data_IF_570340307226
#
_entry.id   IF_570340307226
#
_cell.length_a   1.000
_cell.length_b   1.000
_cell.length_c   1.000
_cell.angle_alpha   90.00
_cell.angle_beta   90.00
_cell.angle_gamma   90.00
#
_symmetry.space_group_name_H-M   'P 1'
#
loop_
_entity.id
_entity.type
_entity.pdbx_description
1 polymer ?
#
# COMPACT_ATOMS: atom_id res chain seq x y z
N UNK A 1 -38.16 -23.44 -48.31
CA UNK A 1 -37.91 -23.89 -47.31
C UNK A 1 -36.34 -24.47 -47.22
N UNK A 2 -35.53 -23.85 -46.71
CA UNK A 2 -34.36 -24.64 -46.15
C UNK A 2 -33.67 -23.70 -44.94
N UNK A 3 -34.31 -23.52 -43.64
CA UNK A 3 -33.30 -23.35 -42.66
C UNK A 3 -32.54 -23.92 -42.13
N UNK A 4 -31.05 -23.62 -41.79
CA UNK A 4 -29.96 -24.32 -41.51
C UNK A 4 -29.75 -24.21 -40.04
N UNK A 5 -29.64 -25.47 -39.38
CA UNK A 5 -29.73 -25.24 -37.85
C UNK A 5 -28.31 -24.13 -37.26
N UNK A 6 -28.48 -23.31 -36.60
CA UNK A 6 -27.48 -22.48 -35.87
C UNK A 6 -27.46 -23.48 -34.57
N UNK A 7 -26.15 -24.25 -34.75
CA UNK A 7 -25.71 -24.96 -33.21
C UNK A 7 -25.11 -23.29 -32.34
N UNK A 8 -25.50 -23.96 -31.01
CA UNK A 8 -25.02 -22.72 -30.00
C UNK A 8 -24.20 -23.27 -29.79
N UNK A 9 -22.98 -21.95 -29.82
CA UNK A 9 -21.43 -22.04 -29.16
C UNK A 9 -21.62 -22.28 -27.66
N UNK A 10 -21.41 -23.68 -27.57
CA UNK A 10 -21.33 -23.85 -25.46
C UNK A 10 -20.50 -22.81 -25.47
N UNK A 11 -20.60 -21.59 -24.43
CA UNK A 11 -19.36 -20.87 -24.30
C UNK A 11 -18.58 -21.96 -23.36
N UNK A 12 -17.39 -22.18 -22.89
CA UNK A 12 -16.56 -23.08 -22.55
C UNK A 12 -16.19 -22.59 -20.83
N UNK A 13 -17.04 -22.69 -19.94
CA UNK A 13 -16.90 -21.96 -18.50
C UNK A 13 -15.50 -21.69 -17.90
N UNK A 14 -14.72 -23.32 -18.30
CA UNK A 14 -13.83 -23.51 -17.92
C UNK A 14 -12.50 -22.33 -18.44
N UNK A 15 -13.20 -21.99 -19.98
CA UNK A 15 -12.12 -20.98 -21.02
C UNK A 15 -12.03 -19.51 -20.21
N UNK A 16 -12.94 -18.92 -19.62
CA UNK A 16 -13.57 -18.38 -19.05
C UNK A 16 -13.29 -17.91 -17.80
N UNK A 17 -12.86 -18.85 -16.83
CA UNK A 17 -12.53 -19.09 -15.66
C UNK A 17 -10.83 -19.11 -15.57
N UNK A 18 -10.33 -19.38 -16.38
CA UNK A 18 -8.88 -19.57 -16.99
C UNK A 18 -8.80 -17.62 -17.57
N UNK A 19 -9.21 -17.43 -18.55
CA UNK A 19 -8.97 -16.06 -18.90
C UNK A 19 -9.04 -14.49 -17.64
N UNK A 20 -10.36 -15.32 -16.54
CA UNK A 20 -10.82 -14.00 -15.66
C UNK A 20 -9.50 -14.45 -14.70
N UNK A 21 -9.06 -15.72 -14.33
CA UNK A 21 -7.85 -16.01 -13.30
C UNK A 21 -6.58 -15.51 -13.41
N UNK A 22 -6.04 -15.18 -15.38
CA UNK A 22 -4.89 -14.81 -15.88
C UNK A 22 -4.99 -13.37 -16.37
N UNK A 23 -5.90 -12.82 -15.86
CA UNK A 23 -6.38 -11.24 -15.81
C UNK A 23 -5.92 -10.84 -14.57
N UNK A 24 -6.39 -11.38 -13.51
CA UNK A 24 -6.49 -10.93 -12.26
C UNK A 24 -5.15 -11.39 -11.65
N UNK A 25 -4.11 -11.90 -11.88
CA UNK A 25 -2.66 -12.50 -11.91
C UNK A 25 -2.15 -11.37 -12.36
N UNK A 26 -2.38 -11.09 -13.77
CA UNK A 26 -1.65 -9.89 -15.04
C UNK A 26 -2.35 -8.40 -14.01
N UNK A 27 -3.40 -8.09 -13.51
CA UNK A 27 -3.34 -7.77 -12.57
C UNK A 27 -2.75 -6.88 -11.56
N UNK A 28 -2.19 -8.04 -10.64
CA UNK A 28 -1.20 -7.97 -9.52
C UNK A 28 -0.05 -8.29 -9.62
N UNK A 29 0.23 -8.11 -11.03
CA UNK A 29 1.62 -8.40 -11.40
C UNK A 29 1.71 -7.17 -12.12
N UNK A 30 1.05 -6.59 -12.64
CA UNK A 30 1.19 -5.28 -13.27
C UNK A 30 1.09 -3.91 -11.92
N UNK A 31 0.41 -4.21 -11.31
CA UNK A 31 0.52 -3.64 -9.63
C UNK A 31 1.45 -3.50 -9.22
N UNK A 32 2.31 -4.50 -9.16
CA UNK A 32 3.23 -4.83 -8.42
C UNK A 32 4.58 -4.16 -9.09
N UNK A 33 4.47 -3.91 -10.15
CA UNK A 33 5.63 -3.91 -11.79
C UNK A 33 5.53 -2.68 -11.19
N UNK A 34 4.26 -1.99 -11.73
CA UNK A 34 3.74 -0.50 -11.69
C UNK A 34 4.85 0.30 -10.15
N UNK A 35 4.84 -0.83 -8.84
CA UNK A 35 5.14 -0.11 -7.78
C UNK A 35 6.63 -0.04 -8.14
N UNK A 36 7.48 -0.93 -8.92
CA UNK A 36 8.46 -0.63 -9.02
C UNK A 36 9.53 0.42 -9.55
N UNK A 37 8.73 0.74 -10.97
CA UNK A 37 8.56 1.82 -12.44
C UNK A 37 8.33 2.83 -11.25
N UNK A 38 7.48 3.16 -10.89
CA UNK A 38 7.58 4.49 -10.14
C UNK A 38 7.94 4.77 -9.15
N UNK A 39 9.09 4.35 -8.69
CA UNK A 39 10.18 5.07 -7.56
C UNK A 39 11.33 6.05 -7.93
N UNK A 40 10.69 6.65 -8.98
CA UNK A 40 11.65 8.18 -8.91
C UNK A 40 11.24 9.07 -8.56
N UNK A 41 10.03 9.02 -7.84
CA UNK A 41 9.35 10.50 -7.08
C UNK A 41 9.04 10.57 -6.01
N UNK A 42 8.41 11.52 -5.27
CA UNK A 42 8.24 11.71 -4.13
C UNK A 42 7.94 10.52 -3.04
N UNK A 43 7.82 9.12 -3.36
CA UNK A 43 6.96 8.08 -2.60
C UNK A 43 8.34 7.85 -1.95
N UNK A 44 9.70 7.93 -1.59
CA UNK A 44 10.53 7.96 -1.04
C UNK A 44 9.56 8.77 0.99
N UNK A 45 9.04 9.20 0.67
CA UNK A 45 8.67 9.98 1.69
C UNK A 45 7.26 8.90 2.41
N UNK A 46 6.24 8.75 1.21
CA UNK A 46 5.43 8.02 1.37
C UNK A 46 5.56 6.64 1.94
N UNK A 47 7.36 5.92 1.87
CA UNK A 47 7.62 5.17 2.79
C UNK A 47 7.73 5.34 4.14
N UNK A 48 8.01 7.14 4.41
CA UNK A 48 7.85 6.42 6.14
C UNK A 48 6.57 7.17 6.46
N UNK A 49 5.66 7.67 5.71
CA UNK A 49 4.14 7.57 6.28
C UNK A 49 2.63 6.69 6.33
N UNK A 50 3.38 5.72 6.35
CA UNK A 50 2.49 4.80 6.34
C UNK A 50 1.34 4.20 7.87
N UNK A 51 2.51 4.74 8.82
CA UNK A 51 1.18 5.47 9.71
C UNK A 51 0.98 6.51 9.60
N UNK A 52 -0.77 6.83 8.86
CA UNK A 52 -1.59 7.69 8.34
C UNK A 52 -1.79 8.96 9.27
N UNK A 53 -0.67 8.77 10.37
CA UNK A 53 -0.87 9.95 11.49
C UNK A 53 0.00 11.53 10.53
N UNK A 54 0.69 11.10 9.65
CA UNK A 54 1.62 12.10 9.28
C UNK A 54 1.28 12.63 8.15
N UNK A 55 0.73 13.91 7.14
CA UNK A 55 0.52 13.59 6.00
C UNK A 55 1.80 14.02 5.51
N UNK A 56 1.96 13.50 4.18
CA UNK A 56 2.75 13.30 3.21
C UNK A 56 2.89 15.03 3.02
N UNK A 57 2.42 16.29 2.97
CA UNK A 57 2.04 17.22 2.42
C UNK A 57 2.33 18.14 3.84
N UNK A 58 2.54 17.83 5.12
CA UNK A 58 3.40 18.65 6.26
C UNK A 58 4.57 19.10 5.72
N UNK A 59 5.37 18.31 5.21
CA UNK A 59 6.59 18.52 5.17
C UNK A 59 7.11 19.35 3.91
N UNK A 60 6.36 19.51 2.77
CA UNK A 60 5.87 20.82 1.98
C UNK A 60 6.40 21.75 2.30
N UNK A 61 5.57 21.76 3.46
CA UNK A 61 5.68 23.57 4.32
C UNK A 61 7.00 23.74 5.08
N UNK A 62 7.72 22.30 4.99
CA UNK A 62 9.27 23.14 5.55
C UNK A 62 10.34 23.33 4.50
N UNK A 63 11.20 23.84 5.16
CA UNK A 63 12.42 24.34 4.30
C UNK A 63 13.41 22.83 4.44
N UNK A 64 14.03 22.30 3.57
CA UNK A 64 15.28 21.19 3.38
C UNK A 64 15.80 21.15 4.67
N UNK A 65 16.72 22.08 5.34
CA UNK A 65 17.29 21.53 6.64
C UNK A 65 16.32 20.82 7.78
N UNK A 66 15.22 21.95 7.99
CA UNK A 66 14.14 20.80 8.48
C UNK A 66 13.70 19.97 8.49
N UNK A 67 13.17 19.87 7.15
CA UNK A 67 12.75 18.57 7.51
C UNK A 67 13.51 17.33 6.93
N UNK A 68 15.14 17.26 6.77
CA UNK A 68 16.60 16.75 6.88
C UNK A 68 16.54 16.19 8.86
N UNK A 69 16.09 17.13 9.33
CA UNK A 69 16.08 16.64 10.67
C UNK A 69 15.04 16.67 11.33
N UNK A 70 13.86 16.36 11.17
CA UNK A 70 12.66 16.00 11.48
C UNK A 70 12.79 14.22 11.16
N UNK A 71 13.07 14.04 9.53
CA UNK A 71 13.76 12.73 8.90
C UNK A 71 14.77 12.09 9.41
N UNK A 72 15.52 12.71 10.78
CA UNK A 72 16.72 11.95 11.01
C UNK A 72 16.31 11.36 12.04
N UNK A 73 14.73 11.78 12.71
CA UNK A 73 14.07 10.87 14.18
C UNK A 73 13.41 9.73 13.52
N UNK A 74 13.41 9.51 12.16
CA UNK A 74 12.79 8.25 11.82
C UNK A 74 13.99 7.26 11.50
N UNK A 75 15.56 7.79 11.66
CA UNK A 75 16.31 7.10 11.06
C UNK A 75 16.64 5.64 12.14
N UNK A 76 16.11 6.12 13.59
CA UNK A 76 16.52 4.60 14.49
C UNK A 76 15.27 3.66 14.53
N UNK A 77 14.19 4.01 13.60
CA UNK A 77 12.83 2.98 13.45
C UNK A 77 13.05 2.69 11.55
N UNK A 78 14.23 3.38 10.99
CA UNK A 78 13.79 2.93 9.75
C UNK A 78 14.28 1.00 9.25
N UNK A 79 15.52 0.86 9.92
CA UNK A 79 15.97 -0.79 9.60
C UNK A 79 14.57 -1.49 10.23
N UNK A 80 13.73 -1.34 11.18
CA UNK A 80 13.00 -2.20 12.13
C UNK A 80 11.60 -1.93 10.92
N UNK A 81 11.17 -0.98 10.68
CA UNK A 81 9.93 -0.52 9.93
C UNK A 81 10.26 -1.26 8.25
N UNK A 82 11.34 -1.10 8.00
CA UNK A 82 11.92 -1.87 6.49
C UNK A 82 11.85 -3.16 6.60
N UNK A 83 12.15 -3.86 7.47
CA UNK A 83 12.14 -5.49 8.15
C UNK A 83 10.76 -6.12 8.16
N UNK A 84 10.21 -5.20 9.27
CA UNK A 84 8.62 -5.53 9.44
C UNK A 84 7.97 -5.66 8.01
N UNK A 85 8.09 -4.82 7.08
CA UNK A 85 7.39 -4.55 5.75
C UNK A 85 7.98 -6.07 4.84
N UNK A 86 9.28 -6.51 5.02
CA UNK A 86 9.53 -7.50 4.39
C UNK A 86 8.85 -8.69 4.53
N UNK A 87 8.29 -8.74 6.06
CA UNK A 87 7.68 -9.91 7.05
C UNK A 87 6.45 -9.76 6.53
N UNK A 88 5.67 -8.65 6.43
CA UNK A 88 4.28 -8.37 5.94
C UNK A 88 4.33 -9.71 4.48
N UNK A 89 4.96 -8.49 3.75
CA UNK A 89 5.24 -8.83 2.45
C UNK A 89 5.43 -10.51 2.37
N UNK A 90 6.33 -11.07 3.07
CA UNK A 90 6.64 -12.59 2.92
C UNK A 90 5.23 -13.75 3.40
N UNK A 91 4.26 -13.02 4.49
CA UNK A 91 3.41 -13.69 4.93
C UNK A 91 2.46 -13.40 3.35
N UNK A 92 2.47 -12.27 2.87
CA UNK A 92 1.23 -11.95 1.81
C UNK A 92 1.66 -13.44 0.58
N UNK A 93 3.04 -13.59 0.05
CA UNK A 93 3.45 -14.50 -0.42
C UNK A 93 3.03 -16.19 0.09
N UNK A 94 3.26 -16.41 1.23
CA UNK A 94 3.18 -18.09 2.16
C UNK A 94 1.44 -18.03 1.95
N UNK A 95 1.05 -16.49 2.03
CA UNK A 95 -0.86 -17.06 1.97
C UNK A 95 -1.09 -17.54 0.24
N UNK A 96 -0.49 -16.61 -0.42
CA UNK A 96 -0.96 -16.83 -1.96
C UNK A 96 -0.38 -18.62 -2.24
N UNK A 97 0.52 -19.34 -1.68
CA UNK A 97 1.68 -20.59 -1.81
C UNK A 97 0.56 -21.24 -0.91
N UNK A 98 -0.12 -21.34 0.26
CA UNK A 98 -0.98 -22.11 0.80
C UNK A 98 -2.54 -22.12 0.17
N UNK A 99 -2.76 -21.26 -0.43
CA UNK A 99 -3.69 -20.91 -1.29
C UNK A 99 -3.74 -22.20 -3.08
N UNK A 100 -2.48 -21.75 -3.12
CA UNK A 100 -2.20 -22.73 -4.76
C UNK A 100 -2.15 -24.35 -4.54
N UNK A 101 -1.64 -24.67 -2.64
CA UNK A 101 -1.19 -25.72 -2.40
C UNK A 101 -2.58 -26.93 -2.83
N UNK A 102 -2.10 -28.26 -3.15
CA UNK A 102 -3.17 -29.16 -3.37
C UNK A 102 -3.03 -30.62 -2.74
N UNK A 103 -3.21 -31.15 -1.68
CA UNK A 103 -4.26 -30.78 -0.67
C UNK A 103 -4.54 -29.58 -0.63
N UNK A 104 -5.53 -29.12 0.17
CA UNK A 104 -5.73 -27.29 0.37
C UNK A 104 -5.49 -28.11 2.10
N UNK A 105 -4.30 -26.92 2.49
CA UNK A 105 -4.01 -27.15 4.09
C UNK A 105 -4.76 -25.88 4.54
N UNK A 106 -6.26 -25.89 5.41
CA UNK A 106 -6.21 -24.84 6.09
C UNK A 106 -5.24 -24.38 7.34
N UNK A 107 -5.06 -25.00 7.45
CA UNK A 107 -3.75 -24.90 9.11
C UNK A 107 -2.78 -23.53 8.44
N UNK A 108 -2.29 -23.85 7.10
CA UNK A 108 -1.26 -23.17 6.46
C UNK A 108 -1.86 -21.87 6.23
N UNK A 109 -2.69 -21.85 6.13
CA UNK A 109 -3.28 -20.41 5.28
C UNK A 109 -3.85 -19.67 6.77
N UNK A 110 -4.28 -20.43 7.66
CA UNK A 110 -4.54 -19.28 9.08
C UNK A 110 -3.15 -19.46 9.70
N UNK A 111 -1.99 -20.32 9.59
CA UNK A 111 -0.78 -19.43 10.12
C UNK A 111 -0.11 -18.24 9.15
N UNK A 112 -0.41 -17.91 7.91
CA UNK A 112 -0.01 -16.93 7.24
C UNK A 112 -0.90 -15.78 7.37
N UNK A 113 -2.16 -15.59 7.81
CA UNK A 113 -3.32 -14.95 7.92
C UNK A 113 -3.00 -14.24 9.29
N UNK A 114 -2.48 -15.31 10.30
CA UNK A 114 -2.12 -14.81 11.84
C UNK A 114 -0.62 -14.13 11.44
N UNK A 115 0.34 -14.15 10.96
CA UNK A 115 1.67 -13.99 10.63
C UNK A 115 1.34 -12.45 10.05
N UNK A 116 0.20 -12.53 9.09
CA UNK A 116 0.60 -11.20 8.38
C UNK A 116 -0.36 -10.13 9.75
N UNK A 117 -1.32 -10.53 10.37
CA UNK A 117 -1.67 -9.72 11.61
C UNK A 117 -0.82 -8.96 12.47
N UNK A 118 -0.26 -10.09 13.28
CA UNK A 118 1.33 -10.17 13.98
C UNK A 118 2.16 -8.77 13.70
N UNK A 119 2.86 -8.82 12.32
CA UNK A 119 3.68 -8.21 11.79
C UNK A 119 3.27 -6.93 11.09
N UNK A 120 2.05 -6.81 10.28
CA UNK A 120 0.97 -5.58 10.66
C UNK A 120 1.34 -4.72 11.71
N UNK A 121 0.46 -5.34 12.87
CA UNK A 121 0.73 -4.78 14.18
C UNK A 121 1.87 -4.06 14.82
N UNK A 122 3.08 -5.17 14.73
CA UNK A 122 4.52 -4.85 15.09
C UNK A 122 5.02 -3.67 14.19
N UNK A 123 4.51 -3.44 12.74
CA UNK A 123 5.15 -2.34 11.87
C UNK A 123 4.49 -1.10 12.13
N UNK A 124 2.86 -1.15 12.53
CA UNK A 124 2.18 -0.34 13.17
C UNK A 124 3.10 0.75 14.38
N UNK A 125 3.27 -0.33 15.17
CA UNK A 125 3.47 0.18 16.52
C UNK A 125 5.13 0.82 16.59
N UNK A 126 5.83 0.43 15.27
CA UNK A 126 7.27 0.78 14.86
C UNK A 126 6.71 2.47 14.57
N UNK A 127 5.97 2.60 13.32
CA UNK A 127 5.59 3.61 13.12
C UNK A 127 4.69 4.92 13.89
N UNK A 128 4.13 4.08 15.03
CA UNK A 128 3.53 5.57 15.71
C UNK A 128 4.22 5.78 16.75
N UNK A 129 5.29 4.65 16.91
CA UNK A 129 6.61 5.28 17.98
C UNK A 129 7.58 6.28 17.11
N UNK A 130 7.75 6.38 16.23
CA UNK A 130 8.69 7.30 15.42
C UNK A 130 7.64 8.08 14.31
N UNK A 131 6.06 8.07 14.77
CA UNK A 131 5.50 9.36 14.67
C UNK A 131 5.52 10.11 15.87
N UNK A 132 5.33 9.86 17.01
CA UNK A 132 5.55 10.37 18.62
C UNK A 132 6.48 11.39 18.77
N UNK A 133 8.16 10.27 18.29
CA UNK A 133 9.47 11.30 18.49
C UNK A 133 9.38 12.09 17.34
N UNK A 134 8.87 12.32 16.08
CA UNK A 134 8.59 13.41 15.13
C UNK A 134 7.78 14.40 16.43
N UNK A 135 6.45 14.65 16.78
CA UNK A 135 6.02 15.57 17.04
C UNK A 135 6.26 15.87 18.39
N UNK A 136 7.20 15.31 19.00
CA UNK A 136 7.82 16.00 20.28
C UNK A 136 8.66 17.30 19.45
N UNK A 137 9.41 16.92 18.26
CA UNK A 137 10.03 17.86 18.14
C UNK A 137 9.71 19.08 17.61
N UNK A 138 8.43 19.46 17.09
CA UNK A 138 7.49 20.05 16.55
C UNK A 138 7.66 21.79 17.39
N UNK A 139 7.83 22.26 16.83
CA UNK A 139 7.58 23.87 17.34
C UNK A 139 6.40 24.22 17.41
N UNK A 140 5.68 25.04 18.47
CA UNK A 140 4.44 25.26 18.36
C UNK A 140 3.40 25.74 16.54
N UNK A 141 4.18 26.23 16.34
CA UNK A 141 4.07 26.54 14.80
C UNK A 141 3.58 25.40 13.68
N UNK A 142 4.99 24.65 13.81
CA UNK A 142 5.12 23.40 13.01
C UNK A 142 3.69 22.79 13.52
N UNK A 143 2.97 22.59 14.93
CA UNK A 143 2.34 21.69 15.44
C UNK A 143 0.65 22.10 14.62
N UNK A 144 0.62 23.61 14.36
CA UNK A 144 -0.56 24.28 14.32
C UNK A 144 -0.71 23.95 12.50
N UNK A 145 0.48 23.88 11.56
CA UNK A 145 0.62 23.30 10.33
C UNK A 145 0.10 21.99 10.29
N UNK A 146 0.76 21.22 11.18
CA UNK A 146 0.66 19.57 11.50
C UNK A 146 -1.24 19.30 11.33
N UNK A 147 -1.84 20.04 12.63
CA UNK A 147 -3.00 19.77 12.85
C UNK A 147 -3.87 20.77 11.55
N UNK A 148 -3.74 21.61 10.99
CA UNK A 148 -4.39 22.11 9.71
C UNK A 148 -5.00 20.41 8.62
N UNK A 149 -3.40 20.29 7.91
CA UNK A 149 -3.70 19.11 7.40
C UNK A 149 -4.05 18.06 7.66
N UNK A 150 -4.14 17.53 9.24
CA UNK A 150 -4.62 16.61 9.78
C UNK A 150 -6.19 16.60 9.25
N UNK A 151 -6.96 17.85 9.99
CA UNK A 151 -7.96 18.19 9.83
C UNK A 151 -8.85 18.55 8.34
N UNK A 152 -7.78 19.27 7.50
CA UNK A 152 -7.86 19.40 6.02
C UNK A 152 -7.96 17.92 5.46
N UNK A 153 -7.33 17.00 5.61
CA UNK A 153 -6.92 15.74 4.68
C UNK A 153 -7.78 15.72 3.07
N UNK A 154 -6.54 16.69 2.65
CA UNK A 154 -6.48 16.96 1.71
C UNK A 154 -5.49 15.42 1.14
N UNK A 155 -5.46 14.21 1.80
CA UNK A 155 -4.60 13.55 0.85
C UNK A 155 -6.39 12.72 0.47
N UNK A 156 -7.57 13.44 -0.60
CA UNK A 156 -8.11 12.65 -1.12
C UNK A 156 -7.85 12.45 -2.47
N UNK A 157 -7.65 11.16 -2.61
CA UNK A 157 -7.35 10.35 -3.88
C UNK A 157 -8.04 10.69 -5.02
N UNK A 158 -8.54 12.17 -5.50
CA UNK A 158 -9.17 12.20 -6.36
C UNK A 158 -7.92 13.80 -7.39
N UNK A 159 -7.64 13.76 -8.37
CA UNK A 159 -7.27 14.35 -9.04
C UNK A 159 -8.72 14.21 -10.04
N UNK A 160 -9.27 15.26 -9.41
CA UNK A 160 -10.51 15.80 -10.12
C UNK A 160 -9.73 16.09 -11.57
N UNK A 161 -9.92 16.18 -12.56
CA UNK A 161 -9.20 17.25 -13.92
C UNK A 161 -10.35 18.11 -13.95
N UNK A 162 -9.33 19.24 -13.42
CA UNK A 162 -9.89 20.40 -13.83
C UNK A 162 -10.46 20.24 -15.59
N UNK A 163 -11.99 20.73 -15.42
CA UNK A 163 -12.97 20.85 -16.30
C UNK A 163 -12.29 22.59 -16.74
N UNK A 164 -11.62 22.90 -17.95
CA UNK A 164 -11.37 24.09 -18.64
C UNK A 164 -12.71 24.96 -18.44
N UNK A 165 -12.91 26.10 -18.36
CA UNK A 165 -13.92 26.83 -18.89
C UNK A 165 -14.12 27.10 -20.31
N UNK A 166 -14.82 27.55 -20.80
CA UNK A 166 -15.19 27.71 -22.26
C UNK A 166 -14.35 28.77 -22.76
#
# INVERSE_FOLDING_TARGET
>A
MSDTPSTPRRINWIIVALVVSLALNLLVAGAVAARWYVGMGPERYARLTQTQLIPRFFFRDLDRARRAELLAAFKAQDKEIREGRRAVKAQVIALADALEAEPYDAARVRAAVEGFTAQSEALFVAGSTAAMALLDRLTPEERRIMAQHLRNREDRGRGKPDGKPD
#
